data_IF_008449150042
#
_entry.id   IF_008449150042
#
_cell.length_a   1.000
_cell.length_b   1.000
_cell.length_c   1.000
_cell.angle_alpha   90.00
_cell.angle_beta   90.00
_cell.angle_gamma   90.00
#
_symmetry.space_group_name_H-M   'P 1'
#
loop_
_entity.id
_entity.type
_entity.pdbx_description
1 polymer ?
#
# COMPACT_ATOMS: atom_id res chain seq x y z
N UNK A 1 -14.35 -10.67 7.39
CA UNK A 1 -14.53 -10.07 6.16
C UNK A 1 -15.56 -10.18 5.39
N UNK A 2 -15.09 -11.34 4.35
CA UNK A 2 -16.45 -11.82 3.64
C UNK A 2 -18.02 -12.06 3.94
N UNK A 3 -17.79 -12.16 5.38
CA UNK A 3 -19.53 -12.51 5.74
C UNK A 3 -20.00 -11.04 6.01
N UNK A 4 -19.33 -10.41 6.23
CA UNK A 4 -19.74 -8.52 6.49
C UNK A 4 -20.05 -8.08 4.82
N UNK A 5 -18.85 -8.27 4.15
CA UNK A 5 -19.61 -7.71 2.58
C UNK A 5 -19.93 -8.40 1.96
N UNK A 6 -20.84 -9.60 2.17
CA UNK A 6 -22.17 -9.99 1.52
C UNK A 6 -23.67 -9.41 2.63
N UNK A 7 -23.18 -9.14 4.17
CA UNK A 7 -24.13 -8.52 4.09
C UNK A 7 -24.31 -6.98 4.34
N UNK A 8 -23.21 -6.15 3.86
CA UNK A 8 -23.27 -5.14 3.24
C UNK A 8 -24.22 -4.83 1.89
N UNK A 9 -23.97 -5.74 1.04
CA UNK A 9 -24.49 -6.03 0.05
C UNK A 9 -26.20 -6.54 0.14
N UNK A 10 -26.53 -6.94 0.87
CA UNK A 10 -28.36 -7.03 1.07
C UNK A 10 -29.31 -6.07 0.88
N UNK A 11 -30.41 -5.92 0.43
CA UNK A 11 -31.51 -4.78 -0.07
C UNK A 11 -31.07 -3.89 0.85
N UNK A 12 -31.71 -4.01 2.40
CA UNK A 12 -31.65 -2.76 3.52
C UNK A 12 -30.08 -2.49 3.91
N UNK A 13 -29.21 -2.83 3.40
CA UNK A 13 -27.76 -1.83 3.92
C UNK A 13 -27.29 -1.72 3.03
N UNK A 14 -27.38 -1.77 1.51
CA UNK A 14 -27.45 -1.84 0.32
C UNK A 14 -26.63 -0.09 -0.06
N UNK A 15 -28.31 0.66 0.30
CA UNK A 15 -28.20 2.17 0.16
C UNK A 15 -27.25 2.83 1.41
N UNK A 16 -27.35 2.56 2.43
CA UNK A 16 -26.70 3.36 3.90
C UNK A 16 -24.92 3.07 3.97
N UNK A 17 -24.54 1.66 3.41
CA UNK A 17 -23.44 1.59 3.61
C UNK A 17 -22.57 1.56 2.63
N UNK A 18 -23.32 0.56 1.49
CA UNK A 18 -22.36 0.10 0.04
C UNK A 18 -22.20 1.52 -0.82
N UNK A 19 -23.66 2.31 -0.61
CA UNK A 19 -23.31 3.82 -1.62
C UNK A 19 -23.23 4.85 -0.82
N UNK A 20 -22.59 4.53 0.29
CA UNK A 20 -21.65 5.70 1.22
C UNK A 20 -20.25 5.30 1.21
N UNK A 21 -19.75 3.57 1.24
CA UNK A 21 -18.22 3.62 0.88
C UNK A 21 -17.75 3.80 -0.57
N UNK A 22 -19.24 3.96 -1.91
CA UNK A 22 -18.88 4.26 -2.88
C UNK A 22 -18.54 5.54 -3.14
N UNK A 23 -19.37 6.62 -2.43
CA UNK A 23 -18.95 8.04 -2.25
C UNK A 23 -17.61 8.17 -1.78
N UNK A 24 -17.25 7.77 -0.63
CA UNK A 24 -16.39 8.34 -0.01
C UNK A 24 -14.59 7.27 -0.89
N UNK A 25 -15.21 6.58 -1.52
CA UNK A 25 -14.42 5.96 -2.12
C UNK A 25 -13.45 6.75 -3.71
N UNK A 26 -14.47 7.15 -4.17
CA UNK A 26 -14.64 8.79 -4.90
C UNK A 26 -14.20 9.86 -4.79
N UNK A 27 -14.29 10.11 -3.06
CA UNK A 27 -13.94 11.36 -3.57
C UNK A 27 -11.92 11.32 -2.93
N UNK A 28 -11.72 9.92 -2.26
CA UNK A 28 -10.41 9.21 -2.09
C UNK A 28 -9.78 9.36 -3.76
N UNK A 29 -10.21 8.39 -4.70
CA UNK A 29 -9.99 8.71 -6.44
C UNK A 29 -9.53 10.68 -7.01
N UNK A 30 -10.63 11.24 -6.38
CA UNK A 30 -10.82 12.86 -7.18
C UNK A 30 -9.24 13.41 -5.94
N UNK A 31 -8.93 12.57 -5.12
CA UNK A 31 -7.68 13.49 -4.12
C UNK A 31 -6.52 13.22 -5.04
N UNK A 32 -6.74 11.94 -5.30
CA UNK A 32 -5.35 11.61 -5.91
C UNK A 32 -5.10 11.83 -7.32
N UNK A 33 -5.80 12.42 -7.88
CA UNK A 33 -6.23 12.60 -9.34
C UNK A 33 -5.66 14.42 -9.12
N UNK A 34 -6.09 15.05 -8.58
CA UNK A 34 -5.40 16.35 -8.02
C UNK A 34 -4.06 16.49 -7.69
N UNK A 35 -3.89 15.31 -6.77
CA UNK A 35 -2.40 15.29 -6.64
C UNK A 35 -1.47 14.35 -7.65
N UNK A 36 -1.88 14.37 -8.31
CA UNK A 36 -1.22 14.05 -10.05
C UNK A 36 -1.48 15.20 -11.06
N UNK A 37 -2.09 16.08 -10.77
CA UNK A 37 -2.30 17.32 -11.84
C UNK A 37 -0.68 18.09 -11.37
N UNK A 38 -0.50 17.83 -10.37
CA UNK A 38 0.88 18.64 -9.88
C UNK A 38 2.24 17.84 -9.71
N UNK A 39 2.21 16.47 -9.82
CA UNK A 39 3.37 15.63 -9.94
C UNK A 39 3.35 14.25 -10.76
N UNK A 40 4.06 13.97 -11.47
CA UNK A 40 3.61 12.41 -12.02
C UNK A 40 3.65 11.77 -11.34
N UNK A 41 4.18 11.22 -9.85
CA UNK A 41 4.82 9.98 -9.17
C UNK A 41 4.66 10.39 -7.38
N UNK A 42 3.69 9.42 -6.91
CA UNK A 42 3.99 9.89 -5.43
C UNK A 42 4.74 8.65 -4.92
N UNK A 43 5.59 8.96 -4.11
CA UNK A 43 6.59 8.17 -3.52
C UNK A 43 6.18 8.00 -1.95
N UNK A 44 5.93 7.20 -1.22
CA UNK A 44 5.37 7.31 -0.10
C UNK A 44 6.14 5.52 0.79
N UNK A 45 6.49 5.77 1.95
CA UNK A 45 6.76 4.57 2.59
C UNK A 45 5.45 3.26 2.37
N UNK A 46 6.22 1.88 2.36
CA UNK A 46 4.92 1.27 1.70
C UNK A 46 4.41 0.13 3.20
N UNK A 47 5.31 0.57 4.03
CA UNK A 47 4.59 0.05 5.84
C UNK A 47 4.96 1.09 6.46
N UNK A 48 4.08 0.69 8.16
CA UNK A 48 4.65 2.03 8.93
C UNK A 48 5.94 1.20 9.57
N UNK A 49 6.66 0.39 9.10
CA UNK A 49 8.04 0.30 9.71
C UNK A 49 8.40 -0.99 9.04
N UNK A 50 9.45 -1.89 9.34
CA UNK A 50 9.78 -3.49 9.57
C UNK A 50 8.78 -4.55 9.84
N UNK A 51 9.19 -5.65 9.52
CA UNK A 51 8.04 -6.42 9.75
C UNK A 51 8.28 -6.69 11.43
N UNK A 52 6.87 -7.14 11.97
CA UNK A 52 6.45 -7.55 13.14
C UNK A 52 7.10 -9.09 13.65
N UNK A 53 7.38 -8.73 14.78
CA UNK A 53 7.78 -10.17 15.41
C UNK A 53 6.35 -11.18 15.25
N UNK A 54 7.16 -12.17 14.78
CA UNK A 54 5.95 -13.40 15.16
C UNK A 54 4.72 -13.46 15.88
N UNK A 55 5.32 -13.54 17.25
CA UNK A 55 4.54 -13.26 18.81
C UNK A 55 3.88 -11.81 18.95
N UNK A 56 3.70 -11.11 18.13
CA UNK A 56 3.46 -10.04 18.18
C UNK A 56 2.01 -9.93 18.91
N UNK A 57 1.18 -9.38 19.85
CA UNK A 57 -0.16 -9.31 20.40
C UNK A 57 -0.79 -7.64 19.83
N UNK A 58 -0.96 -7.25 18.80
CA UNK A 58 -1.60 -6.00 18.03
C UNK A 58 -3.10 -6.12 18.71
N UNK A 59 -3.42 -4.81 18.90
CA UNK A 59 -4.57 -4.22 19.40
C UNK A 59 -5.28 -4.08 17.87
N UNK A 60 -6.33 -4.32 17.85
CA UNK A 60 -7.24 -4.03 16.13
C UNK A 60 -6.73 -2.82 15.62
N UNK A 61 -6.59 -1.83 16.55
CA UNK A 61 -6.46 0.04 15.66
C UNK A 61 -4.67 -0.54 14.94
N UNK A 62 -4.04 -1.19 15.73
CA UNK A 62 -2.63 -1.31 15.50
C UNK A 62 -2.33 -2.13 14.24
N UNK A 63 -3.20 -2.93 14.06
CA UNK A 63 -3.76 -3.83 12.68
C UNK A 63 -4.23 -2.63 11.78
N UNK A 64 -5.07 -2.00 12.28
CA UNK A 64 -5.18 -1.39 10.95
C UNK A 64 -4.44 0.04 10.79
N UNK A 65 -3.41 0.16 11.67
CA UNK A 65 -2.54 1.39 11.34
C UNK A 65 -1.14 0.45 10.59
N UNK A 66 -1.23 -0.24 10.36
CA UNK A 66 -0.04 -1.35 9.09
C UNK A 66 -0.57 -0.95 7.90
N UNK A 67 -2.22 -1.02 7.56
CA UNK A 67 -2.29 -0.78 6.32
C UNK A 67 -2.64 0.84 5.56
N UNK A 68 -2.18 1.85 6.96
CA UNK A 68 -2.05 3.37 6.74
C UNK A 68 -1.40 3.26 4.73
N UNK A 69 -0.60 3.08 4.81
CA UNK A 69 0.13 3.73 3.36
C UNK A 69 -0.19 2.64 2.34
N UNK A 70 -1.49 2.47 2.60
CA UNK A 70 -1.36 0.58 1.23
C UNK A 70 -2.97 0.90 1.20
N UNK A 71 -3.78 1.01 1.61
CA UNK A 71 -5.13 1.16 1.75
C UNK A 71 -5.37 2.32 0.61
N UNK A 72 -5.24 3.63 0.89
CA UNK A 72 -5.63 4.53 -0.04
C UNK A 72 -5.80 4.21 -1.59
N UNK A 73 -4.63 3.83 -1.72
CA UNK A 73 -4.24 3.30 -3.68
C UNK A 73 -5.03 2.69 -3.87
N UNK A 74 -5.35 1.43 -3.69
CA UNK A 74 -6.46 0.09 -3.70
C UNK A 74 -7.72 0.94 -4.33
N UNK A 75 -8.16 1.89 -2.97
CA UNK A 75 -9.40 2.40 -2.97
C UNK A 75 -9.62 3.47 -3.92
N UNK A 76 -8.54 3.90 -4.41
CA UNK A 76 -8.72 4.81 -5.79
C UNK A 76 -7.98 4.36 -7.02
N UNK A 77 -8.07 3.24 -6.93
CA UNK A 77 -7.67 2.39 -7.90
C UNK A 77 -6.29 2.95 -9.20
N UNK A 78 -5.22 3.31 -8.49
CA UNK A 78 -4.20 3.49 -9.34
C UNK A 78 -3.30 2.72 -8.69
N UNK A 79 -2.03 2.40 -10.11
CA UNK A 79 -0.89 1.48 -9.83
C UNK A 79 -0.30 1.86 -8.42
N UNK A 80 0.62 0.75 -8.16
CA UNK A 80 1.66 1.21 -7.13
C UNK A 80 2.39 0.08 -6.71
N UNK A 81 3.34 0.10 -6.88
CA UNK A 81 4.60 -0.43 -6.73
C UNK A 81 5.28 -0.88 -5.57
N UNK A 82 6.13 -1.76 -4.86
CA UNK A 82 6.49 -2.05 -3.58
C UNK A 82 8.06 -1.73 -4.02
N UNK A 83 8.92 -1.47 -3.29
CA UNK A 83 10.33 -1.96 -3.62
C UNK A 83 11.61 -1.37 -2.37
N UNK A 84 11.94 -2.54 -1.88
CA UNK A 84 13.19 -2.17 -0.54
C UNK A 84 14.22 -1.31 -0.89
N UNK A 85 14.17 0.19 -0.04
CA UNK A 85 14.28 1.26 -0.32
C UNK A 85 15.39 1.40 1.04
N UNK A 86 16.30 0.61 1.53
CA UNK A 86 16.73 0.07 2.55
C UNK A 86 16.89 -0.52 3.70
N UNK A 87 17.44 -0.70 4.49
CA UNK A 87 17.63 -1.99 5.78
C UNK A 87 17.30 -0.48 6.89
N UNK A 88 17.14 -1.14 8.01
CA UNK A 88 16.78 -0.79 9.46
C UNK A 88 18.00 -0.97 9.98
N UNK A 89 17.80 -0.01 11.38
CA UNK A 89 19.05 -0.61 12.31
C UNK A 89 19.04 -1.60 13.02
N UNK A 90 18.08 -2.50 12.93
CA UNK A 90 17.67 -4.25 13.23
C UNK A 90 18.13 -4.86 12.29
N UNK A 91 18.03 -4.87 10.85
CA UNK A 91 18.50 -5.40 9.50
C UNK A 91 17.95 -5.94 9.06
N UNK A 92 16.29 -5.72 9.41
CA UNK A 92 15.45 -5.87 8.65
C UNK A 92 14.92 -4.57 7.21
N UNK A 93 14.71 -5.07 6.21
CA UNK A 93 14.50 -4.70 4.88
C UNK A 93 12.96 -3.43 5.21
N UNK A 94 13.22 -1.76 4.75
CA UNK A 94 12.43 -0.84 4.65
C UNK A 94 11.43 -0.93 3.20
N UNK A 95 10.53 -1.19 3.26
CA UNK A 95 9.36 -1.04 1.83
C UNK A 95 9.68 0.66 1.42
N UNK A 96 9.67 0.86 0.16
CA UNK A 96 9.26 2.14 -0.38
C UNK A 96 7.89 1.51 -1.34
N UNK A 97 7.07 2.32 -1.72
CA UNK A 97 6.45 2.14 -2.58
C UNK A 97 5.83 3.63 -3.73
N UNK A 98 5.92 3.39 -4.86
CA UNK A 98 5.67 4.27 -5.83
C UNK A 98 4.08 3.79 -6.55
N UNK A 99 3.73 5.07 -6.49
CA UNK A 99 2.17 5.00 -7.02
C UNK A 99 2.65 6.26 -8.40
N UNK A 100 1.75 5.63 -9.32
CA UNK A 100 1.45 6.18 -10.41
C UNK A 100 0.04 6.36 -10.76
N UNK A 101 0.06 7.06 -11.58
CA UNK A 101 -1.55 7.66 -12.57
C UNK A 101 -2.56 6.42 -13.11
N UNK A 102 -3.33 6.10 -12.93
CA UNK A 102 -3.95 5.51 -13.23
C UNK A 102 -3.94 4.70 -15.05
N UNK A 103 -3.74 4.00 -15.05
CA UNK A 103 -2.75 2.71 -16.31
C UNK A 103 -1.96 3.59 -16.48
N UNK A 104 -0.89 4.16 -15.41
CA UNK A 104 0.94 4.57 -15.93
C UNK A 104 1.39 3.16 -15.05
N UNK A 105 1.12 2.61 -14.98
CA UNK A 105 1.82 1.23 -14.69
C UNK A 105 3.26 1.54 -14.90
N UNK A 106 3.50 1.77 -16.53
CA UNK A 106 4.80 1.70 -16.90
C UNK A 106 6.08 2.56 -16.22
N UNK A 107 5.64 3.54 -15.98
CA UNK A 107 6.14 4.95 -14.84
C UNK A 107 6.09 4.29 -13.58
N UNK A 108 5.44 4.32 -12.89
CA UNK A 108 5.98 3.24 -11.40
C UNK A 108 6.76 2.81 -11.36
N UNK A 109 6.72 1.50 -12.44
CA UNK A 109 7.50 0.09 -12.75
C UNK A 109 9.35 1.28 -12.87
N UNK A 110 9.34 1.86 -13.71
CA UNK A 110 10.56 2.43 -14.03
C UNK A 110 11.01 3.06 -12.89
N UNK A 111 10.49 3.57 -12.26
CA UNK A 111 11.42 4.60 -11.10
C UNK A 111 11.47 3.83 -9.92
N UNK A 112 10.65 2.84 -9.69
CA UNK A 112 11.00 1.76 -8.72
C UNK A 112 11.75 0.79 -9.01
N UNK A 113 12.12 0.10 -10.12
CA UNK A 113 13.64 -0.38 -11.11
C UNK A 113 14.33 0.47 -10.29
N UNK A 114 14.47 1.66 -10.68
CA UNK A 114 15.55 2.52 -10.03
C UNK A 114 16.36 2.72 -8.93
N UNK A 115 14.89 2.81 -7.84
CA UNK A 115 15.09 2.77 -6.65
C UNK A 115 15.54 1.45 -6.40
N UNK A 116 15.23 0.51 -6.59
CA UNK A 116 15.78 -1.06 -6.57
C UNK A 116 17.60 -0.52 -6.47
N UNK A 117 17.58 -0.25 -7.91
CA UNK A 117 18.90 -0.20 -8.43
C UNK A 117 19.96 0.54 -7.02
N UNK A 118 19.27 1.66 -6.71
CA UNK A 118 20.39 2.69 -5.78
C UNK A 118 20.26 2.12 -4.39
N UNK A 119 18.99 1.58 -4.02
CA UNK A 119 19.32 1.05 -2.61
C UNK A 119 20.11 0.11 -2.06
N UNK A 120 20.59 -0.88 -3.08
CA UNK A 120 22.25 -1.59 -2.69
C UNK A 120 21.27 -2.38 -1.74
N UNK A 121 20.22 -2.70 -1.69
CA UNK A 121 19.43 -3.82 -0.51
C UNK A 121 19.72 -5.39 -1.61
N UNK A 122 20.04 -5.88 -1.07
CA UNK A 122 20.47 -7.53 -0.97
C UNK A 122 18.94 -8.06 -1.16
N UNK A 123 17.77 -8.43 -2.53
CA UNK A 123 16.90 -9.05 -2.13
C UNK A 123 16.69 -10.56 -1.98
N UNK A 124 17.86 -10.70 -1.31
CA UNK A 124 18.04 -12.53 -1.31
C UNK A 124 17.63 -12.86 0.21
N UNK A 125 17.17 -13.25 0.56
CA UNK A 125 16.76 -13.25 1.80
C UNK A 125 18.28 -14.38 3.18
N UNK A 126 18.63 -14.07 3.61
CA UNK A 126 19.96 -14.65 3.98
C UNK A 126 19.31 -15.85 4.97
N UNK A 127 17.93 -16.38 5.48
CA UNK A 127 17.98 -17.50 5.68
C UNK A 127 17.33 -18.62 4.46
N UNK A 128 17.52 -18.57 3.37
CA UNK A 128 17.66 -19.70 2.34
C UNK A 128 19.01 -20.01 1.92
N UNK A 129 19.87 -19.51 2.73
CA UNK A 129 21.32 -20.49 2.46
C UNK A 129 21.85 -20.96 3.77
N UNK A 130 21.21 -21.95 4.10
CA UNK A 130 21.36 -22.73 4.97
C UNK A 130 22.50 -23.42 4.26
N UNK A 131 23.49 -23.51 4.80
CA UNK A 131 24.61 -24.58 4.90
C UNK A 131 24.23 -25.94 5.14
#
# INVERSE_FOLDING_TARGET
>A
RMIIGTAVLSSESYDVYFMQAARVRRLIADAFNRAFEMCDLIVCPAGAGTALPLDSDLSPLEYYALDLFTVAMNLAGVPAVSVPAGMAENGLPLGMQVVGRRFDDMRALQLAKHIQQFSGVDNRPTVIMGE
#
